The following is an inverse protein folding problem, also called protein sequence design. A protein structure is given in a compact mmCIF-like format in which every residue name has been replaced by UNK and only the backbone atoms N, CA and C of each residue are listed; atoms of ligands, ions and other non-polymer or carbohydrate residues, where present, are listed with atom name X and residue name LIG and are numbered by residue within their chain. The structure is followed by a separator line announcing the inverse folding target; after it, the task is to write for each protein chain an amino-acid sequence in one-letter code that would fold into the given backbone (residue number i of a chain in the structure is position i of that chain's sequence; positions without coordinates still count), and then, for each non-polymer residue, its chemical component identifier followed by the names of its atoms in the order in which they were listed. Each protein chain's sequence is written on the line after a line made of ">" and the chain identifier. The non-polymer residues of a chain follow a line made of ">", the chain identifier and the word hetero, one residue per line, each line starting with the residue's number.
data_IF_936266711192
#
_entry.id   IF_936266711192
#
_cell.length_a   1.000
_cell.length_b   1.000
_cell.length_c   1.000
_cell.angle_alpha   90.00
_cell.angle_beta   90.00
_cell.angle_gamma   90.00
#
_symmetry.space_group_name_H-M   'P 1'
#
loop_
_entity.id
_entity.type
_entity.pdbx_description
1 polymer ?
#
# COMPACT_ATOMS: atom_id res chain seq x y z
N UNK A 1 19.11 -6.04 -11.89
CA UNK A 1 18.97 -5.87 -10.21
C UNK A 1 18.53 -5.00 -9.68
N UNK A 2 17.00 -4.69 -9.32
CA UNK A 2 16.56 -3.72 -8.55
C UNK A 2 16.55 -4.24 -7.48
N UNK A 3 17.10 -3.45 -6.74
CA UNK A 3 17.57 -3.81 -5.06
C UNK A 3 16.46 -3.48 -4.15
N UNK A 4 16.29 -4.68 -3.18
CA UNK A 4 15.30 -4.31 -2.30
C UNK A 4 15.10 -3.23 -1.71
N UNK A 5 16.20 -2.37 -1.33
CA UNK A 5 16.37 -1.03 -0.60
C UNK A 5 15.17 -0.51 -1.45
N UNK A 6 15.29 -0.48 -2.51
CA UNK A 6 14.77 0.95 -3.50
C UNK A 6 13.07 1.12 -3.63
N UNK A 7 13.00 -0.27 -3.32
CA UNK A 7 11.11 -0.09 -3.33
C UNK A 7 10.58 0.17 -1.88
N UNK A 8 11.36 -0.34 -1.18
CA UNK A 8 10.26 0.54 0.14
C UNK A 8 10.55 2.12 0.25
N UNK A 9 12.09 2.65 -0.10
CA UNK A 9 12.40 3.88 -0.05
C UNK A 9 10.67 4.38 -1.10
N UNK A 10 10.87 4.22 -2.45
CA UNK A 10 9.67 4.48 -3.36
C UNK A 10 8.39 4.09 -2.72
N UNK A 11 8.02 3.57 -2.36
CA UNK A 11 7.05 2.85 -1.66
C UNK A 11 6.68 4.55 -0.51
N UNK A 12 7.68 4.58 0.15
CA UNK A 12 7.40 5.79 1.09
C UNK A 12 7.98 7.32 0.84
N UNK A 13 8.04 7.14 -0.87
CA UNK A 13 8.15 8.75 -1.01
C UNK A 13 6.94 8.62 -2.03
N UNK A 14 6.36 7.63 -2.57
CA UNK A 14 4.78 7.63 -2.83
C UNK A 14 3.86 8.02 -1.58
N UNK A 15 4.32 7.55 -0.64
CA UNK A 15 3.24 7.94 0.70
C UNK A 15 3.33 9.29 0.82
N UNK A 16 4.52 9.70 0.65
CA UNK A 16 4.69 11.33 0.91
C UNK A 16 4.00 11.98 0.48
N UNK A 17 3.94 11.95 -1.55
CA UNK A 17 3.81 12.87 -2.07
C UNK A 17 1.87 12.72 -2.21
N UNK A 18 1.65 11.48 -1.89
CA UNK A 18 0.18 10.97 -1.80
C UNK A 18 -0.64 11.87 -0.45
N UNK A 19 0.58 12.89 0.51
CA UNK A 19 0.26 13.50 1.14
C UNK A 19 -0.27 13.16 2.44
N UNK A 20 -0.27 11.82 3.17
CA UNK A 20 -0.20 10.85 4.06
C UNK A 20 0.39 11.71 5.11
N UNK A 21 -0.22 11.79 6.35
CA UNK A 21 0.09 12.24 7.85
C UNK A 21 1.69 11.39 8.03
N UNK A 22 2.82 11.97 8.44
CA UNK A 22 4.12 12.06 9.17
C UNK A 22 3.87 10.59 10.01
N UNK A 23 3.02 10.07 10.59
CA UNK A 23 2.56 8.77 11.12
C UNK A 23 2.40 7.78 10.30
N UNK A 24 2.09 8.01 9.01
CA UNK A 24 2.32 6.41 7.96
C UNK A 24 3.49 6.74 6.95
N UNK A 25 4.59 7.97 6.93
CA UNK A 25 5.72 7.74 6.43
C UNK A 25 6.39 6.60 6.44
N UNK A 26 6.74 5.57 7.44
CA UNK A 26 7.58 4.56 7.56
C UNK A 26 7.81 3.37 6.89
N UNK A 27 8.67 2.52 7.52
CA UNK A 27 8.52 1.45 6.44
C UNK A 27 7.17 0.63 6.38
N UNK A 28 6.94 0.22 7.98
CA UNK A 28 5.51 -0.96 7.38
C UNK A 28 4.72 -0.40 6.32
N UNK A 29 4.08 1.32 7.01
CA UNK A 29 3.42 1.44 5.78
C UNK A 29 3.85 1.72 4.14
N UNK A 30 4.79 1.25 3.64
CA UNK A 30 5.67 1.27 2.81
C UNK A 30 5.41 -0.39 2.09
N UNK A 31 6.07 -0.95 3.13
CA UNK A 31 5.80 -2.65 3.26
C UNK A 31 4.27 -3.13 3.35
N UNK A 32 3.38 -2.41 3.96
CA UNK A 32 1.65 -2.83 3.43
C UNK A 32 1.06 -2.54 2.24
N UNK A 33 2.05 -1.25 1.58
CA UNK A 33 1.13 -0.73 0.22
C UNK A 33 2.13 -1.47 -0.56
N UNK A 34 3.45 -2.41 -0.52
CA UNK A 34 3.83 -3.08 -1.32
C UNK A 34 3.24 -4.53 -0.85
N UNK A 35 2.76 -4.77 -0.63
CA UNK A 35 2.28 -6.23 -0.20
C UNK A 35 0.82 -6.35 -1.17
N UNK A 36 0.02 -4.87 -0.34
CA UNK A 36 -1.26 -4.84 -1.57
C UNK A 36 -0.88 -4.79 -3.34
N UNK A 37 0.60 -4.24 -3.43
CA UNK A 37 0.25 -4.33 -5.09
C UNK A 37 1.41 -5.53 -5.27
N UNK A 38 1.42 -6.61 -5.10
CA UNK A 38 2.33 -7.95 -4.97
C UNK A 38 3.72 -7.39 -5.71
N UNK A 39 4.45 -6.19 -4.88
CA UNK A 39 5.53 -5.92 -5.82
C UNK A 39 6.83 -6.59 -4.59
N UNK A 40 6.77 -7.40 -5.39
CA UNK A 40 8.39 -8.12 -4.78
C UNK A 40 9.53 -7.33 -5.14
N UNK A 41 10.72 -7.90 -4.89
CA UNK A 41 11.63 -7.58 -5.63
C UNK A 41 12.05 -7.34 -6.66
N UNK A 42 12.24 -6.54 -7.80
CA UNK A 42 12.87 -7.09 -8.83
C UNK A 42 11.55 -6.72 -9.74
N UNK A 43 10.45 -7.12 -9.52
CA UNK A 43 9.11 -6.71 -10.18
C UNK A 43 9.23 -5.20 -10.33
N UNK A 44 8.80 -4.75 -11.76
CA UNK A 44 8.59 -3.40 -12.74
C UNK A 44 7.18 -3.11 -11.23
N UNK A 45 7.02 -1.20 -11.21
CA UNK A 45 6.23 -0.94 -11.07
C UNK A 45 4.71 -1.27 -11.78
N UNK A 46 4.96 -1.25 -13.05
CA UNK A 46 4.19 -1.15 -13.95
C UNK A 46 3.38 -2.93 -14.24
N UNK A 47 4.09 -3.79 -13.09
CA UNK A 47 3.66 -5.19 -13.16
C UNK A 47 2.91 -5.50 -11.81
N UNK A 48 2.89 -3.92 -11.15
CA UNK A 48 1.74 -4.42 -9.70
C UNK A 48 0.63 -4.97 -9.63
N UNK A 49 -0.21 -5.67 -8.80
CA UNK A 49 -1.02 -6.56 -9.13
C UNK A 49 -1.85 -5.83 -7.97
N UNK A 50 -3.62 -5.97 -7.85
CA UNK A 50 -4.13 -5.98 -7.11
C UNK A 50 -4.92 -7.23 -6.58
N UNK A 51 -4.42 -8.13 -5.64
CA UNK A 51 -4.99 -9.10 -4.86
C UNK A 51 -5.49 -8.43 -3.45
N UNK A 52 -6.58 -9.33 -3.61
CA UNK A 52 -7.10 -9.27 -1.97
C UNK A 52 -6.35 -9.62 -0.88
N UNK A 53 -6.57 -8.97 -0.01
CA UNK A 53 -5.44 -9.38 1.27
C UNK A 53 -6.04 -8.46 2.50
N UNK A 54 -5.84 -9.47 3.73
CA UNK A 54 -6.40 -9.51 5.08
C UNK A 54 -5.33 -9.16 5.67
N UNK A 55 -4.62 -8.64 7.14
CA UNK A 55 -3.41 -7.93 7.68
C UNK A 55 -2.43 -8.92 7.81
N UNK A 56 -2.76 -9.83 8.44
CA UNK A 56 -2.01 -11.31 8.60
C UNK A 56 -1.27 -11.58 7.37
N UNK A 57 -2.26 -11.99 6.21
CA UNK A 57 -1.14 -12.14 4.71
C UNK A 57 -0.42 -11.09 4.13
N UNK A 58 -0.80 -9.54 5.12
CA UNK A 58 0.10 -8.87 4.28
C UNK A 58 1.23 -9.14 5.20
N UNK A 59 1.22 -8.90 6.34
CA UNK A 59 2.21 -9.11 7.54
C UNK A 59 3.42 -10.36 6.82
N UNK A 60 2.58 -11.71 6.71
CA UNK A 60 3.62 -12.49 6.01
C UNK A 60 3.88 -12.28 4.90
N UNK A 61 3.61 -11.45 4.31
CA UNK A 61 3.75 -11.15 2.67
C UNK A 61 5.58 -10.57 2.67
N UNK A 62 5.38 -9.50 3.62
CA UNK A 62 6.20 -8.32 4.12
C UNK A 62 7.49 -9.61 4.83
N UNK A 63 7.29 -10.49 5.33
CA UNK A 63 8.29 -11.29 6.00
C UNK A 63 9.06 -11.98 4.67
N UNK A 64 8.21 -12.77 3.82
CA UNK A 64 8.40 -13.28 2.91
C UNK A 64 9.15 -13.05 2.09
N UNK A 65 8.96 -11.86 1.23
CA UNK A 65 9.61 -10.95 0.36
C UNK A 65 10.84 -10.16 0.49
N UNK A 66 10.24 -9.35 1.48
CA UNK A 66 11.39 -8.18 2.01
C UNK A 66 12.07 -8.66 3.38
N UNK A 67 11.85 -9.72 4.40
CA UNK A 67 12.62 -10.15 5.69
C UNK A 67 12.39 -9.34 6.36
N UNK A 68 11.05 -8.82 7.18
CA UNK A 68 10.47 -8.03 7.75
C UNK A 68 9.29 -8.73 8.85
N UNK A 69 9.88 -9.50 9.62
CA UNK A 69 8.77 -10.09 10.84
C UNK A 69 8.65 -9.57 11.89
N UNK A 70 6.94 -9.51 11.54
CA UNK A 70 6.26 -8.65 12.44
C UNK A 70 5.87 -9.63 13.54
N UNK A 71 5.69 -9.10 15.01
CA UNK A 71 5.74 -10.10 15.78
C UNK A 71 3.87 -10.31 15.74
N UNK A 72 3.11 -10.93 16.17
CA UNK A 72 1.26 -11.59 15.94
C UNK A 72 0.40 -10.01 16.77
N UNK A 73 1.27 -9.58 17.99
CA UNK A 73 0.65 -7.93 18.28
C UNK A 73 0.35 -7.02 17.32
N UNK A 74 2.08 -6.90 16.01
CA UNK A 74 1.89 -5.55 15.21
C UNK A 74 0.82 -5.60 14.12
N UNK A 75 -0.36 -6.53 14.28
CA UNK A 75 -1.50 -7.17 13.62
C UNK A 75 -2.74 -5.66 13.49
N UNK A 76 -2.78 -5.55 14.76
CA UNK A 76 -3.63 -3.97 15.16
C UNK A 76 -2.99 -2.63 14.65
N UNK A 77 -1.82 -2.42 15.23
CA UNK A 77 -0.84 -1.34 14.85
C UNK A 77 -0.57 -1.83 13.07
N UNK A 78 -0.31 -2.45 12.52
CA UNK A 78 -1.00 -2.59 10.84
C UNK A 78 -2.02 -2.13 10.39
N UNK A 79 -3.50 -3.05 11.36
CA UNK A 79 -4.45 -2.47 10.69
C UNK A 79 -4.93 -0.55 10.61
N UNK A 80 -4.95 -0.19 12.19
CA UNK A 80 -5.33 0.96 12.71
C UNK A 80 -4.58 1.83 12.49
N UNK A 81 -2.92 1.72 12.33
CA UNK A 81 -2.28 2.99 12.55
C UNK A 81 -2.15 3.14 10.42
N UNK A 82 -1.83 2.43 9.76
CA UNK A 82 -1.43 2.10 8.60
C UNK A 82 -2.80 1.79 7.66
N UNK A 83 -3.05 0.34 7.59
CA UNK A 83 -4.51 0.45 6.70
C UNK A 83 -6.01 1.43 6.41
N UNK A 84 -6.19 1.44 7.49
CA UNK A 84 -7.07 2.31 7.78
C UNK A 84 -7.10 3.81 6.96
N UNK A 85 -6.06 3.85 8.18
CA UNK A 85 -5.67 5.45 7.06
C UNK A 85 -5.15 5.79 5.65
N UNK A 86 -4.87 4.52 4.87
CA UNK A 86 -5.15 4.35 3.53
C UNK A 86 -6.55 4.66 2.80
N UNK A 87 -7.58 3.69 3.49
CA UNK A 87 -8.34 4.07 3.53
C UNK A 87 -9.52 5.18 4.07
N UNK A 88 -8.92 5.85 4.64
CA UNK A 88 -9.45 7.12 4.73
C UNK A 88 -9.08 7.94 3.88
N UNK A 89 -7.56 7.59 2.83
CA UNK A 89 -7.07 8.53 2.06
C UNK A 89 -7.46 7.95 0.90
N UNK A 90 -8.41 7.12 0.41
CA UNK A 90 -9.24 6.59 -0.98
C UNK A 90 -8.16 5.73 -1.50
N UNK A 91 -6.94 5.35 -1.10
CA UNK A 91 -5.78 4.34 -1.64
C UNK A 91 -6.64 3.12 -1.51
N UNK A 92 -6.81 2.97 -0.58
CA UNK A 92 -6.95 1.01 -0.62
C UNK A 92 -8.54 1.38 -0.22
N UNK A 93 -9.32 0.13 -0.70
CA UNK A 93 -10.64 -0.23 -0.26
C UNK A 93 -10.55 -1.14 0.41
N UNK A 94 -11.91 -0.95 1.62
CA UNK A 94 -12.29 -1.89 2.39
C UNK A 94 -13.30 -3.04 2.34
N UNK A 95 -13.52 -4.31 2.00
CA UNK A 95 -14.10 -5.46 1.83
C UNK A 95 -14.84 -5.21 0.02
N UNK A 96 -13.92 -4.73 -0.53
CA UNK A 96 -14.46 -4.59 -1.85
C UNK A 96 -15.23 -5.72 -2.62
N UNK A 97 -15.01 -7.21 -2.12
CA UNK A 97 -15.11 -7.91 -2.56
C UNK A 97 -16.89 -8.37 -1.84
N UNK A 98 -17.28 -7.93 -0.75
CA UNK A 98 -18.20 -7.80 -0.17
C UNK A 98 -18.50 -6.55 1.03
N UNK A 99 -19.20 -5.76 0.18
CA UNK A 99 -19.03 -4.17 0.57
C UNK A 99 -20.43 -4.13 2.30
N UNK A 100 -20.92 -5.54 2.20
CA UNK A 100 -22.28 -5.53 3.11
C UNK A 100 -21.43 -6.22 4.38
N UNK A 101 -19.79 -6.69 4.05
CA UNK A 101 -19.42 -7.36 5.49
C UNK A 101 -19.75 -6.96 6.34
N UNK A 102 -19.38 -7.45 8.04
CA UNK A 102 -19.97 -7.10 9.24
C UNK A 102 -18.75 -6.31 9.30
N UNK A 103 -18.58 -4.71 10.11
CA UNK A 103 -17.02 -4.43 10.17
C UNK A 103 -16.25 -4.63 11.15
N UNK A 104 -16.97 -5.60 12.14
CA UNK A 104 -16.19 -6.77 13.52
C UNK A 104 -15.43 -8.29 12.52
N UNK A 105 -16.12 -8.31 11.76
CA UNK A 105 -15.47 -9.80 10.62
C UNK A 105 -13.88 -9.57 10.55
N UNK A 106 -13.86 -10.93 11.32
CA UNK A 106 -12.55 -10.87 11.25
C UNK A 106 -11.68 -11.55 9.74
N UNK A 107 -12.65 -11.58 8.99
CA UNK A 107 -12.34 -12.11 7.49
C UNK A 107 -12.77 -10.67 6.47
N UNK A 108 -12.13 -9.78 7.01
CA UNK A 108 -12.01 -7.97 6.31
C UNK A 108 -10.94 -8.39 5.75
N UNK A 109 -10.83 -8.02 4.29
CA UNK A 109 -9.92 -7.56 3.22
C UNK A 109 -9.69 -6.55 2.68
N UNK A 110 -8.52 -6.36 1.61
CA UNK A 110 -8.57 -4.95 1.41
C UNK A 110 -7.42 -4.77 0.26
N UNK A 111 -7.63 -3.84 -0.78
CA UNK A 111 -7.28 -3.78 -1.99
C UNK A 111 -7.13 -2.39 -2.60
N UNK A 112 -5.95 -2.30 -3.23
CA UNK A 112 -6.13 -0.75 -3.96
C UNK A 112 -6.98 -0.75 -4.69
N UNK A 113 -7.57 0.78 -4.66
CA UNK A 113 -8.43 1.89 -4.86
C UNK A 113 -8.15 1.35 -6.93
N UNK A 114 -8.95 0.82 -7.71
CA UNK A 114 -8.37 0.84 -9.24
C UNK A 114 -7.45 2.40 -10.04
N UNK A 115 -8.08 3.23 -9.22
CA UNK A 115 -7.41 4.82 -10.12
C UNK A 115 -6.12 4.76 -9.10
N UNK A 116 -6.08 4.87 -7.89
CA UNK A 116 -4.55 4.71 -7.32
C UNK A 116 -3.69 3.70 -7.92
N UNK A 117 -4.39 2.35 -8.39
CA UNK A 117 -3.37 1.44 -9.01
C UNK A 117 -2.85 2.02 -10.35
N UNK A 118 -3.99 2.40 -11.17
CA UNK A 118 -3.34 2.85 -12.50
C UNK A 118 -2.33 3.88 -12.42
N UNK A 119 -2.52 4.90 -11.66
CA UNK A 119 -1.83 6.11 -11.01
C UNK A 119 0.07 5.17 -10.95
N UNK A 120 0.22 4.07 -9.69
CA UNK A 120 1.24 3.78 -9.35
C UNK A 120 1.48 2.98 -10.57
N UNK A 121 1.28 2.47 -11.23
CA UNK A 121 1.89 1.69 -12.37
C UNK A 121 1.67 2.41 -13.86
N UNK A 122 1.54 3.92 -13.62
CA UNK A 122 1.91 4.66 -14.94
C UNK A 122 3.05 5.67 -14.89
N UNK A 123 2.85 5.75 -13.61
CA UNK A 123 4.60 6.14 -12.93
C UNK A 123 5.89 5.92 -12.57
N UNK A 124 5.78 4.61 -12.77
CA UNK A 124 7.23 4.14 -13.68
C UNK A 124 7.99 4.77 -14.17
N UNK A 125 7.78 5.37 -14.92
CA UNK A 125 8.20 6.60 -16.01
C UNK A 125 8.24 7.43 -15.35
N UNK A 126 7.79 7.97 -14.69
CA UNK A 126 7.94 9.85 -14.52
C UNK A 126 8.44 9.88 -12.52
N UNK A 127 9.20 10.40 -12.67
CA UNK A 127 9.95 10.58 -11.53
C UNK A 127 9.61 11.62 -10.21
N UNK A 128 8.32 11.53 -10.44
CA UNK A 128 7.03 12.82 -9.40
C UNK A 128 7.38 12.55 -7.91
N UNK A 129 7.13 11.09 -7.56
CA UNK A 129 7.59 10.91 -6.12
C UNK A 129 9.49 10.85 -5.41
N UNK A 130 10.41 10.83 -6.79
CA UNK A 130 11.17 10.88 -6.50
C UNK A 130 11.57 12.79 -6.25
N UNK A 131 10.99 13.75 -7.15
CA UNK A 131 11.16 14.61 -7.13
C UNK A 131 10.18 15.13 -5.40
N UNK A 132 9.62 15.03 -4.82
CA UNK A 132 8.79 15.32 -3.69
C UNK A 132 7.49 16.24 -4.19
N UNK A 133 7.25 15.92 -5.80
CA UNK A 133 6.22 16.78 -5.87
C UNK A 133 4.84 15.94 -5.34
N UNK A 134 3.76 16.78 -4.49
CA UNK A 134 2.54 16.10 -4.04
C UNK A 134 1.57 16.17 -4.77
N UNK A 135 0.55 15.46 -5.12
CA UNK A 135 -0.65 14.67 -5.56
C UNK A 135 -1.69 14.69 -4.61
N UNK A 136 -2.83 15.64 -5.01
CA UNK A 136 -4.23 15.16 -4.34
C UNK A 136 -5.30 14.40 -5.39
N UNK A 137 -5.32 12.82 -4.80
CA UNK A 137 -5.92 11.78 -5.80
C UNK A 137 -7.77 12.86 -6.01
N UNK A 138 -8.04 13.85 -5.16
CA UNK A 138 -9.24 14.24 -5.22
C UNK A 138 -9.71 15.39 -6.95
N UNK A 139 -9.08 15.06 -7.90
CA UNK A 139 -9.31 15.92 -9.15
C UNK A 139 -9.45 15.42 -10.01
N UNK A 140 -9.68 13.67 -10.40
CA UNK A 140 -9.49 13.10 -11.58
C UNK A 140 -11.41 12.51 -11.16
N UNK A 141 -12.37 12.76 -11.53
CA UNK A 141 -13.64 12.52 -12.18
C UNK A 141 -13.58 13.76 -13.29
N UNK A 142 -14.46 13.28 -14.08
CA UNK A 142 -14.58 14.19 -15.12
C UNK A 142 -16.19 15.08 -14.50
#
# INVERSE_FOLDING_TARGET
>A
MTDKNNHIEAARQIIVSLGLPRAQQNERSALCLLALLNLAPGKAWKEAENPLMGITPIMDWARDNYGKDYAPNTRETVRRQTIHQFCDAGIVLYNPDEPDRSVNSPKAVYQIEPAALALLRSSSDTLWWRLGLKFSVGLLLP
#
